data_IF_831510916403
#
_entry.id   IF_831510916403
#
_cell.length_a   1.000
_cell.length_b   1.000
_cell.length_c   1.000
_cell.angle_alpha   90.00
_cell.angle_beta   90.00
_cell.angle_gamma   90.00
#
_symmetry.space_group_name_H-M   'P 1'
#
loop_
_entity.id
_entity.type
_entity.pdbx_description
1 polymer ?
#
# COMPACT_ATOMS: atom_id res chain seq x y z
N UNK A 1 -8.48 -11.93 -30.05
CA UNK A 1 -8.63 -12.31 -28.69
C UNK A 1 -8.06 -12.18 -27.58
N UNK A 2 -6.55 -11.33 -27.87
CA UNK A 2 -5.68 -11.34 -26.56
C UNK A 2 -6.20 -10.28 -25.78
N UNK A 3 -6.72 -9.01 -26.31
CA UNK A 3 -7.28 -8.08 -25.90
C UNK A 3 -8.49 -7.46 -25.16
N UNK A 4 -9.57 -8.72 -25.43
CA UNK A 4 -10.82 -9.78 -24.41
C UNK A 4 -10.31 -9.76 -23.91
N UNK A 5 -9.42 -11.17 -23.43
CA UNK A 5 -8.80 -11.15 -22.03
C UNK A 5 -8.03 -10.70 -21.18
N UNK A 6 -7.54 -9.70 -21.96
CA UNK A 6 -6.96 -8.59 -20.98
C UNK A 6 -7.72 -7.79 -20.53
N UNK A 7 -9.07 -7.54 -21.10
CA UNK A 7 -9.96 -6.52 -20.47
C UNK A 7 -11.26 -7.53 -19.30
N UNK A 8 -10.88 -8.98 -19.46
CA UNK A 8 -10.83 -9.74 -18.35
C UNK A 8 -10.52 -9.85 -17.08
N UNK A 9 -9.36 -9.87 -17.35
CA UNK A 9 -8.45 -10.43 -16.22
C UNK A 9 -8.14 -9.26 -15.28
N UNK A 10 -8.44 -9.86 -13.52
CA UNK A 10 -8.74 -8.53 -12.65
C UNK A 10 -10.22 -7.99 -12.47
N UNK A 11 -10.89 -8.13 -13.30
CA UNK A 11 -12.18 -7.89 -13.20
C UNK A 11 -13.30 -8.34 -12.72
N UNK A 12 -14.59 -8.21 -12.29
CA UNK A 12 -15.40 -9.23 -11.79
C UNK A 12 -15.94 -9.87 -13.04
N UNK A 13 -15.86 -9.91 -14.28
CA UNK A 13 -16.01 -10.29 -15.69
C UNK A 13 -15.20 -11.33 -15.27
N UNK A 14 -13.83 -11.67 -15.11
CA UNK A 14 -13.16 -12.78 -14.62
C UNK A 14 -13.82 -13.94 -13.25
N UNK A 15 -14.39 -14.92 -13.95
CA UNK A 15 -14.87 -16.45 -12.97
C UNK A 15 -14.26 -17.05 -12.11
N UNK A 16 -12.74 -17.38 -13.06
CA UNK A 16 -11.91 -17.65 -12.05
C UNK A 16 -11.12 -17.52 -10.83
N UNK A 17 -10.62 -15.90 -11.23
CA UNK A 17 -9.70 -15.43 -10.51
C UNK A 17 -10.79 -14.53 -9.50
N UNK A 18 -10.26 -14.25 -8.31
CA UNK A 18 -10.85 -13.40 -7.44
C UNK A 18 -10.52 -12.05 -7.19
N UNK A 19 -11.13 -10.89 -8.08
CA UNK A 19 -11.36 -9.73 -8.45
C UNK A 19 -10.86 -8.94 -7.30
N UNK A 20 -11.70 -9.03 -6.30
CA UNK A 20 -11.16 -8.64 -4.68
C UNK A 20 -9.96 -8.75 -4.53
N UNK A 21 -9.29 -9.87 -4.72
CA UNK A 21 -8.18 -10.45 -3.99
C UNK A 21 -6.92 -9.77 -5.01
N UNK A 22 -7.23 -9.69 -5.97
CA UNK A 22 -6.36 -8.96 -7.06
C UNK A 22 -5.84 -7.41 -7.49
N UNK A 23 -7.54 -6.83 -6.99
CA UNK A 23 -7.50 -5.07 -6.68
C UNK A 23 -7.03 -4.87 -5.53
N UNK A 24 -7.52 -5.74 -4.48
CA UNK A 24 -7.26 -4.89 -3.27
C UNK A 24 -6.02 -5.42 -2.14
N UNK A 25 -5.62 -6.48 -2.11
CA UNK A 25 -4.57 -7.52 -2.12
C UNK A 25 -5.13 -8.78 -0.76
N UNK A 26 -6.42 -8.30 -0.28
CA UNK A 26 -7.40 -8.92 0.99
C UNK A 26 -9.09 -9.60 0.19
N UNK A 27 -9.21 -10.49 0.91
CA UNK A 27 -10.66 -10.89 0.44
C UNK A 27 -11.01 -11.50 1.83
N UNK A 28 -12.47 -11.23 1.61
CA UNK A 28 -13.51 -11.69 3.00
C UNK A 28 -13.93 -13.04 3.37
N UNK A 29 -13.30 -13.85 2.18
CA UNK A 29 -13.26 -15.07 2.32
C UNK A 29 -12.01 -15.86 2.38
N UNK A 30 -10.81 -15.07 2.47
CA UNK A 30 -9.65 -15.63 2.67
C UNK A 30 -9.57 -17.15 1.69
N UNK A 31 -8.72 -18.01 2.47
CA UNK A 31 -8.54 -19.38 1.77
C UNK A 31 -9.58 -20.28 1.70
N UNK A 32 -11.05 -19.93 2.07
CA UNK A 32 -12.33 -20.26 1.61
C UNK A 32 -13.13 -19.72 0.29
N UNK A 33 -12.02 -19.12 -0.16
CA UNK A 33 -12.84 -17.98 -1.50
C UNK A 33 -13.19 -19.09 -2.56
N UNK A 34 -14.13 -19.10 -3.34
CA UNK A 34 -14.54 -20.12 -4.30
C UNK A 34 -13.55 -19.79 -5.70
N UNK A 35 -12.99 -18.38 -5.89
CA UNK A 35 -12.01 -18.02 -6.78
C UNK A 35 -10.75 -18.20 -6.92
N UNK A 36 -9.97 -18.09 -7.43
CA UNK A 36 -8.15 -18.46 -6.92
C UNK A 36 -7.55 -16.86 -6.88
N UNK A 37 -6.97 -17.03 -5.52
CA UNK A 37 -6.28 -16.25 -5.08
C UNK A 37 -4.55 -16.18 -5.61
N UNK A 38 -3.97 -15.50 -6.52
CA UNK A 38 -2.53 -15.91 -7.15
C UNK A 38 -1.64 -14.93 -6.20
N UNK A 39 -1.09 -15.45 -5.45
CA UNK A 39 0.15 -14.43 -5.07
C UNK A 39 1.09 -13.84 -6.16
N UNK A 40 1.55 -13.36 -5.95
CA UNK A 40 2.58 -12.92 -6.90
C UNK A 40 3.71 -13.25 -6.26
N UNK A 41 5.03 -13.61 -7.17
CA UNK A 41 6.07 -14.40 -7.23
C UNK A 41 7.37 -12.83 -7.18
N UNK A 42 6.61 -11.75 -7.50
CA UNK A 42 7.42 -10.72 -7.84
C UNK A 42 6.35 -9.55 -7.53
N UNK A 43 6.92 -8.78 -6.58
CA UNK A 43 5.72 -6.76 -7.05
C UNK A 43 6.42 -5.89 -5.94
N UNK A 44 6.35 -4.79 -6.49
CA UNK A 44 6.43 -3.60 -5.79
C UNK A 44 5.87 -3.71 -4.44
N UNK A 45 4.68 -4.14 -4.09
CA UNK A 45 3.99 -3.82 -3.05
C UNK A 45 3.68 -4.92 -2.33
N UNK A 46 4.13 -4.81 -1.04
CA UNK A 46 4.01 -5.94 0.29
C UNK A 46 2.71 -5.03 0.89
N UNK A 47 2.30 -6.47 1.66
CA UNK A 47 1.02 -6.21 2.62
C UNK A 47 1.58 -7.11 4.15
N UNK A 48 1.87 -6.10 4.98
CA UNK A 48 1.50 -6.35 6.82
C UNK A 48 -0.13 -6.68 6.46
N UNK A 49 -0.56 -7.60 7.40
CA UNK A 49 -1.35 -7.87 7.42
C UNK A 49 -1.91 -7.26 9.35
N UNK A 50 -3.00 -6.32 9.65
CA UNK A 50 -3.09 -6.50 10.90
C UNK A 50 -1.72 -6.04 11.72
N UNK A 51 -1.05 -5.14 11.08
CA UNK A 51 0.15 -4.36 11.62
C UNK A 51 -0.34 -2.83 12.41
N UNK A 52 -0.96 -2.65 12.30
CA UNK A 52 -1.56 -0.99 12.78
C UNK A 52 -2.67 -1.53 13.79
N UNK A 53 -2.73 -1.28 14.84
CA UNK A 53 -3.44 -1.40 16.04
C UNK A 53 -4.25 -0.50 16.38
N UNK A 54 -5.39 0.13 15.84
CA UNK A 54 -5.98 1.25 16.19
C UNK A 54 -6.46 1.55 17.77
N UNK A 55 -5.95 2.30 18.28
CA UNK A 55 -6.58 2.62 19.57
C UNK A 55 -7.95 2.60 19.94
N UNK A 56 -8.87 3.08 19.13
CA UNK A 56 -9.79 3.74 18.77
C UNK A 56 -11.03 2.20 19.09
N UNK A 57 -10.60 0.70 18.65
CA UNK A 57 -11.12 -0.57 18.91
C UNK A 57 -10.63 -1.24 20.12
N UNK A 58 -9.57 -0.71 20.80
CA UNK A 58 -9.53 -1.13 22.30
C UNK A 58 -10.73 -0.47 23.17
N UNK A 59 -11.26 -1.13 24.24
CA UNK A 59 -11.95 -1.02 24.99
C UNK A 59 -11.82 -0.04 26.27
N UNK A 60 -10.67 -0.45 26.80
CA UNK A 60 -9.72 0.55 27.67
C UNK A 60 -9.00 1.87 27.49
N UNK A 61 -9.56 2.30 25.79
CA UNK A 61 -8.77 3.88 25.62
C UNK A 61 -9.40 4.76 25.89
N UNK A 62 -8.65 5.92 26.38
CA UNK A 62 -9.09 6.51 27.01
C UNK A 62 -8.72 8.22 25.88
N UNK A 63 -7.80 8.00 25.15
CA UNK A 63 -7.56 8.96 24.34
C UNK A 63 -8.67 10.01 23.55
N UNK A 64 -8.77 11.43 23.36
CA UNK A 64 -8.85 12.22 22.78
C UNK A 64 -8.75 12.32 21.45
N UNK A 65 -9.28 13.12 20.54
CA UNK A 65 -9.24 13.17 19.05
C UNK A 65 -7.57 13.09 18.54
N UNK A 66 -7.29 14.21 19.41
CA UNK A 66 -5.70 14.80 18.50
C UNK A 66 -4.97 13.86 19.40
N UNK A 67 -4.85 13.20 20.68
CA UNK A 67 -3.83 12.28 21.02
C UNK A 67 -3.97 10.67 20.19
N UNK A 68 -5.72 10.60 19.48
CA UNK A 68 -5.06 9.56 18.49
C UNK A 68 -4.48 9.67 17.00
N UNK A 69 -5.07 10.85 17.00
CA UNK A 69 -4.18 11.49 15.57
C UNK A 69 -2.55 11.57 15.37
N UNK A 70 -2.06 11.88 17.31
CA UNK A 70 -0.51 11.95 17.50
C UNK A 70 0.05 10.50 17.20
N UNK A 71 -0.66 9.75 18.05
CA UNK A 71 -0.80 7.80 18.04
C UNK A 71 -0.49 7.30 16.50
N UNK A 72 -1.58 8.12 15.52
CA UNK A 72 -1.46 7.83 14.45
C UNK A 72 -0.14 7.89 13.12
N UNK A 73 0.16 9.55 13.91
CA UNK A 73 1.46 10.14 13.18
C UNK A 73 2.49 9.46 13.36
N UNK A 74 2.72 9.33 14.94
CA UNK A 74 3.97 8.40 15.12
C UNK A 74 3.97 6.78 15.05
N UNK A 75 2.77 5.88 14.30
CA UNK A 75 3.07 4.60 13.93
C UNK A 75 3.07 4.77 12.67
N UNK A 76 2.46 6.00 11.48
CA UNK A 76 2.94 6.28 9.88
C UNK A 76 4.20 6.69 10.44
N UNK A 77 4.73 7.59 10.68
CA UNK A 77 6.25 8.01 10.50
C UNK A 77 7.30 6.37 11.02
N UNK A 78 7.02 5.99 12.23
CA UNK A 78 8.02 5.00 12.53
C UNK A 78 7.67 3.67 11.54
N UNK A 79 6.70 3.50 10.84
CA UNK A 79 6.81 2.37 9.47
C UNK A 79 7.65 3.32 8.49
N UNK A 80 6.93 4.23 8.06
CA UNK A 80 7.64 4.91 6.80
C UNK A 80 9.14 5.05 6.86
N UNK A 81 9.40 5.14 7.96
CA UNK A 81 11.13 5.48 8.19
C UNK A 81 11.79 4.00 8.46
N UNK A 82 11.63 3.35 9.11
CA UNK A 82 11.80 1.91 8.72
C UNK A 82 11.86 1.38 7.23
N UNK A 83 10.80 1.44 6.29
CA UNK A 83 11.08 1.06 5.40
C UNK A 83 11.81 1.42 4.66
N UNK A 84 11.99 2.60 4.51
CA UNK A 84 12.60 3.75 3.77
C UNK A 84 14.36 3.18 3.98
N UNK A 85 14.97 1.52 4.96
CA UNK A 85 16.03 1.48 4.64
C UNK A 85 16.25 0.59 4.23
N UNK A 86 14.93 -0.03 3.53
CA UNK A 86 14.76 -1.02 2.43
C UNK A 86 15.15 -0.72 1.00
N UNK A 87 14.46 0.26 0.19
CA UNK A 87 14.52 1.12 -0.64
C UNK A 87 13.39 2.39 -0.72
N UNK A 88 13.14 2.90 -2.10
CA UNK A 88 12.57 3.83 -2.22
C UNK A 88 10.82 3.74 -1.90
N UNK A 89 10.12 4.21 -1.00
CA UNK A 89 8.68 4.13 -0.68
C UNK A 89 8.17 5.29 -1.75
N UNK A 90 7.07 4.60 -2.41
CA UNK A 90 6.66 5.21 -3.48
C UNK A 90 5.36 5.87 -2.32
N UNK A 91 4.71 4.52 -1.99
CA UNK A 91 3.32 4.84 -1.17
C UNK A 91 3.33 3.90 -0.16
N UNK A 92 2.84 4.52 1.24
CA UNK A 92 2.38 4.16 2.33
C UNK A 92 0.70 4.35 2.40
N UNK A 93 -0.07 2.90 2.53
CA UNK A 93 -1.47 2.71 2.81
C UNK A 93 -1.51 2.28 4.08
N UNK A 94 -2.56 2.85 5.47
CA UNK A 94 -2.66 2.01 6.39
C UNK A 94 -4.13 1.98 6.15
N UNK A 95 -4.78 0.83 6.73
CA UNK A 95 -5.83 0.63 6.68
C UNK A 95 -6.84 0.85 7.68
N UNK A 96 -7.79 1.51 7.79
CA UNK A 96 -9.19 1.54 9.20
C UNK A 96 -10.55 1.02 9.34
N UNK A 97 -10.53 -0.10 8.16
CA UNK A 97 -11.39 -0.80 8.01
C UNK A 97 -11.56 -1.33 9.57
N UNK A 98 -13.13 -1.81 9.86
CA UNK A 98 -13.17 -2.43 10.73
C UNK A 98 -13.84 -3.90 10.57
N UNK A 99 -12.94 -4.76 9.57
CA UNK A 99 -13.37 -5.96 9.28
C UNK A 99 -12.61 -6.74 9.05
N UNK A 100 -12.32 -8.18 9.67
CA UNK A 100 -11.65 -9.12 9.51
C UNK A 100 -10.34 -9.27 8.62
N UNK A 101 -10.26 -9.02 7.61
CA UNK A 101 -9.69 -9.22 5.96
C UNK A 101 -8.56 -7.79 5.87
N UNK A 102 -9.32 -6.38 6.34
CA UNK A 102 -8.37 -5.07 6.38
C UNK A 102 -8.19 -5.06 7.19
N UNK A 103 -8.55 -4.89 8.55
CA UNK A 103 -7.98 -4.48 9.62
C UNK A 103 -6.75 -4.02 10.22
N UNK A 104 -6.37 -2.92 10.16
CA UNK A 104 -5.45 -2.38 10.70
C UNK A 104 -3.97 -3.10 9.41
N UNK A 105 -4.57 -3.50 8.17
CA UNK A 105 -3.46 -3.76 7.43
C UNK A 105 -2.44 -2.59 6.67
N UNK A 106 -1.22 -2.40 6.60
CA UNK A 106 -0.35 -1.94 6.16
C UNK A 106 0.30 -2.23 4.23
N UNK A 107 -0.23 -1.61 4.10
CA UNK A 107 0.63 -1.63 2.50
C UNK A 107 1.45 -0.95 1.93
N UNK A 108 2.66 -0.61 1.31
CA UNK A 108 3.80 -0.08 1.40
C UNK A 108 4.11 -0.50 -0.61
N UNK A 109 4.38 0.39 -1.47
CA UNK A 109 5.03 0.22 -2.54
C UNK A 109 6.00 0.77 -3.01
N UNK A 110 6.86 -0.24 -3.17
CA UNK A 110 7.89 0.07 -3.80
C UNK A 110 8.33 0.53 -4.66
N UNK A 111 9.40 1.18 -5.25
CA UNK A 111 10.00 2.19 -6.59
C UNK A 111 10.48 0.38 -7.70
N UNK A 112 11.14 -0.48 -6.66
CA UNK A 112 11.77 -1.84 -7.66
C UNK A 112 10.90 -2.73 -6.72
N UNK A 113 10.97 -4.17 -7.32
CA UNK A 113 10.11 -4.88 -6.76
C UNK A 113 11.69 -5.90 -5.88
N UNK A 114 12.60 -5.55 -5.82
CA UNK A 114 13.62 -6.24 -5.28
C UNK A 114 13.72 -5.38 -3.95
N UNK A 115 13.67 -4.55 -3.92
CA UNK A 115 13.34 -4.04 -2.55
C UNK A 115 12.21 -3.94 -1.51
N UNK A 116 10.70 -4.62 -2.13
CA UNK A 116 9.65 -5.13 -1.92
C UNK A 116 10.19 -6.32 -1.11
N UNK A 117 10.92 -7.54 -1.79
CA UNK A 117 10.97 -8.37 -1.75
C UNK A 117 12.10 -8.93 -0.33
N UNK A 118 13.12 -8.06 -0.55
CA UNK A 118 14.03 -8.26 0.60
C UNK A 118 13.42 -7.48 1.87
N UNK A 119 12.68 -6.28 1.94
CA UNK A 119 11.45 -5.87 2.81
C UNK A 119 10.95 -7.22 3.75
N UNK A 120 10.03 -7.49 2.53
CA UNK A 120 9.30 -9.17 2.88
C UNK A 120 10.27 -9.95 3.84
N UNK A 121 11.18 -10.17 3.49
CA UNK A 121 11.92 -11.11 3.87
C UNK A 121 12.67 -10.92 5.33
N UNK A 122 13.12 -9.36 5.71
CA UNK A 122 13.59 -9.13 6.21
C UNK A 122 12.43 -8.80 7.51
N UNK A 123 11.27 -8.28 7.21
CA UNK A 123 9.97 -8.52 8.69
C UNK A 123 9.02 -9.50 9.26
N UNK A 124 9.24 -10.48 8.24
CA UNK A 124 8.66 -11.77 8.83
C UNK A 124 9.60 -12.31 9.67
N UNK A 125 11.25 -11.90 10.29
CA UNK A 125 12.06 -12.01 10.79
C UNK A 125 11.94 -11.30 12.79
N UNK A 126 10.79 -10.04 12.31
CA UNK A 126 10.92 -9.22 13.36
C UNK A 126 9.55 -8.93 14.17
N UNK A 127 9.61 -8.09 14.73
CA UNK A 127 8.37 -7.91 16.26
C UNK A 127 7.97 -6.64 15.81
N UNK A 128 6.93 -6.28 16.20
CA UNK A 128 6.12 -5.06 16.39
C UNK A 128 5.53 -4.82 17.51
N UNK A 129 5.87 -4.00 18.28
CA UNK A 129 4.54 -3.79 19.43
C UNK A 129 4.67 -5.04 20.27
N UNK A 130 5.20 -5.87 20.65
CA UNK A 130 5.53 -7.06 21.38
C UNK A 130 4.64 -8.46 20.41
N UNK A 131 4.12 -8.15 18.78
CA UNK A 131 3.86 -9.20 18.17
C UNK A 131 4.67 -9.14 16.84
N UNK A 132 4.63 -10.64 16.37
CA UNK A 132 5.49 -10.89 15.38
C UNK A 132 5.15 -10.13 14.01
N UNK A 133 6.02 -9.82 13.09
CA UNK A 133 5.70 -8.87 11.84
C UNK A 133 5.11 -10.26 10.91
N UNK A 134 3.85 -9.93 9.96
CA UNK A 134 3.31 -11.22 9.30
C UNK A 134 3.93 -9.79 7.67
N UNK A 135 4.80 -10.22 6.46
CA UNK A 135 4.68 -9.89 5.64
C UNK A 135 4.77 -10.72 4.36
N UNK A 136 3.86 -10.16 3.41
CA UNK A 136 3.65 -11.05 2.06
C UNK A 136 3.80 -9.80 0.91
N UNK A 137 4.09 -10.81 0.14
CA UNK A 137 3.68 -9.97 -1.86
C UNK A 137 2.83 -9.48 -1.80
N UNK A 138 2.42 -8.74 -2.24
CA UNK A 138 0.64 -8.60 -2.42
C UNK A 138 0.43 -7.65 -4.06
N UNK A 139 -0.74 -8.64 -4.75
CA UNK A 139 -0.68 -8.08 -6.16
C UNK A 139 -1.11 -6.98 -6.26
N UNK A 140 -1.59 -5.71 -5.51
CA UNK A 140 -1.77 -4.27 -5.84
C UNK A 140 -0.81 -3.84 -6.70
N UNK A 141 -1.49 -3.60 -7.77
CA UNK A 141 -0.57 -2.12 -7.78
C UNK A 141 -1.27 -0.75 -8.19
N UNK A 142 -2.70 -0.22 -7.98
CA UNK A 142 -2.88 0.80 -8.34
C UNK A 142 -4.15 1.03 -6.48
N UNK A 143 -3.52 2.01 -5.62
CA UNK A 143 -4.57 2.13 -4.35
C UNK A 143 -5.68 3.03 -4.96
N UNK A 144 -5.65 3.60 -6.20
CA UNK A 144 -6.84 4.55 -6.64
C UNK A 144 -8.09 3.61 -6.91
N UNK A 145 -7.89 2.16 -7.41
CA UNK A 145 -8.43 1.09 -7.37
C UNK A 145 -8.94 0.22 -6.50
N UNK A 146 -8.26 0.52 -5.03
CA UNK A 146 -8.57 -0.17 -4.46
C UNK A 146 -8.85 0.46 -2.98
N UNK A 147 -9.10 1.77 -2.85
CA UNK A 147 -9.50 2.33 -2.17
C UNK A 147 -11.31 2.49 -2.11
N UNK A 148 -11.64 3.12 -0.91
CA UNK A 148 -13.04 3.13 -1.04
C UNK A 148 -12.99 4.51 -1.72
N UNK A 149 -13.71 4.94 -2.28
CA UNK A 149 -14.17 6.10 -2.72
C UNK A 149 -15.22 7.17 -2.10
N UNK A 150 -16.14 6.48 -1.40
CA UNK A 150 -16.99 7.34 -0.03
C UNK A 150 -15.89 7.52 1.12
N UNK A 151 -14.97 6.66 1.66
CA UNK A 151 -14.18 6.79 2.60
C UNK A 151 -13.56 8.24 3.04
N UNK A 152 -12.83 8.58 1.79
CA UNK A 152 -12.57 10.19 1.75
C UNK A 152 -13.44 11.50 1.80
N UNK A 153 -14.62 11.23 1.67
CA UNK A 153 -15.66 12.32 1.38
C UNK A 153 -16.94 12.29 2.74
N UNK A 154 -17.94 12.25 2.15
CA UNK A 154 -18.79 12.30 3.36
C UNK A 154 -18.52 10.75 4.83
N UNK A 155 -17.99 9.78 4.65
CA UNK A 155 -18.26 8.80 5.13
C UNK A 155 -18.79 7.65 4.45
N UNK A 156 -18.01 6.79 4.17
CA UNK A 156 -19.02 4.94 3.75
C UNK A 156 -19.48 4.15 4.78
N UNK A 157 -20.75 4.94 4.11
CA UNK A 157 -22.54 3.88 4.95
C UNK A 157 -22.49 2.19 5.19
N UNK A 158 -20.97 1.59 4.35
CA UNK A 158 -21.47 0.65 4.62
C UNK A 158 -20.05 -0.38 6.08
N UNK A 159 -19.69 0.99 6.38
CA UNK A 159 -18.77 0.33 7.61
C UNK A 159 -17.79 -0.88 7.59
N UNK A 160 -18.24 -1.62 8.85
CA UNK A 160 -17.82 -3.23 8.86
C UNK A 160 -17.70 -4.10 7.12
N UNK A 161 -18.64 -3.61 6.48
CA UNK A 161 -19.09 -4.82 5.68
C UNK A 161 -18.78 -4.12 3.85
N UNK A 162 -18.05 -2.46 3.87
CA UNK A 162 -17.09 -2.65 3.04
C UNK A 162 -15.41 -3.40 2.73
N UNK A 163 -15.80 -3.87 1.35
CA UNK A 163 -14.92 -4.95 0.99
C UNK A 163 -13.42 -3.32 0.32
N UNK A 164 -13.41 -2.54 0.59
CA UNK A 164 -12.43 -1.66 -0.60
C UNK A 164 -11.99 -0.77 0.83
N UNK A 165 -10.51 -0.19 0.93
CA UNK A 165 -9.78 0.08 1.40
C UNK A 165 -10.34 1.46 2.37
N UNK A 166 -10.33 1.44 3.47
CA UNK A 166 -10.44 2.63 4.58
C UNK A 166 -9.14 3.24 4.24
N UNK A 167 -8.27 4.04 4.10
CA UNK A 167 -7.25 5.05 4.25
C UNK A 167 -7.19 5.96 5.66
N UNK A 168 -6.31 5.24 5.85
CA UNK A 168 -6.38 6.72 7.46
C UNK A 168 -4.78 7.04 6.79
N UNK A 169 -5.42 8.43 6.59
CA UNK A 169 -4.41 10.00 6.32
C UNK A 169 -3.61 10.32 7.65
N UNK A 170 -2.11 10.39 7.73
CA UNK A 170 -1.61 11.37 8.74
C UNK A 170 -1.80 12.51 8.65
N UNK A 171 -1.46 13.63 9.37
CA UNK A 171 -1.50 14.81 10.23
C UNK A 171 -1.06 15.48 8.05
N UNK A 172 -1.48 16.64 7.52
CA UNK A 172 -0.89 16.94 6.61
C UNK A 172 0.46 17.57 6.70
N UNK A 173 0.67 18.30 8.24
CA UNK A 173 2.34 18.31 8.53
C UNK A 173 3.03 17.22 8.53
N UNK A 174 3.07 15.88 9.04
CA UNK A 174 3.29 14.96 8.82
C UNK A 174 4.33 13.90 7.28
N UNK A 175 2.92 14.37 6.42
CA UNK A 175 2.74 14.25 4.93
C UNK A 175 3.81 14.83 4.29
N UNK A 176 3.84 16.66 4.76
CA UNK A 176 4.74 17.16 4.17
C UNK A 176 6.47 16.96 4.36
N UNK A 177 6.43 16.96 5.77
CA UNK A 177 7.83 16.47 6.22
C UNK A 177 7.89 15.27 5.55
N UNK A 178 7.66 14.37 5.54
CA UNK A 178 8.06 13.22 4.49
C UNK A 178 8.36 13.20 3.52
N UNK A 179 7.47 13.88 2.68
CA UNK A 179 8.03 14.23 0.90
C UNK A 179 9.00 15.46 1.63
N UNK A 180 9.39 16.15 1.87
CA UNK A 180 10.41 16.82 1.73
C UNK A 180 11.62 16.40 2.00
N UNK A 181 12.04 15.15 3.31
CA UNK A 181 13.19 14.37 3.70
C UNK A 181 12.91 13.71 2.79
N UNK A 182 12.14 12.64 2.17
CA UNK A 182 12.18 12.34 0.88
C UNK A 182 12.83 12.87 -0.48
N UNK A 183 12.38 13.87 -0.87
CA UNK A 183 13.03 14.72 -2.05
C UNK A 183 14.50 15.32 -1.81
N UNK A 184 14.49 15.94 -0.20
CA UNK A 184 16.13 15.90 -0.24
C UNK A 184 16.81 14.44 -0.17
N UNK A 185 16.76 13.70 0.69
CA UNK A 185 17.18 12.41 0.34
C UNK A 185 17.18 12.04 -1.10
N UNK A 186 16.51 12.22 -2.37
CA UNK A 186 17.11 12.13 -3.86
C UNK A 186 17.65 12.69 -4.09
N UNK A 187 17.84 14.32 -3.72
CA UNK A 187 18.81 14.93 -4.31
C UNK A 187 20.10 14.92 -3.69
N UNK A 188 20.46 14.25 -2.53
CA UNK A 188 21.31 14.06 -1.74
C UNK A 188 22.38 12.48 -2.77
N UNK A 189 21.01 11.86 -3.39
CA UNK A 189 22.02 10.32 -3.57
C UNK A 189 22.07 10.57 -5.19
N UNK A 190 21.39 11.68 -5.68
CA UNK A 190 21.60 11.96 -6.56
C UNK A 190 20.76 11.37 -7.70
N UNK A 191 21.24 10.78 -9.30
CA UNK A 191 20.65 9.69 -10.10
C UNK A 191 20.64 8.39 -9.84
N UNK A 192 19.59 7.73 -9.09
CA UNK A 192 19.42 6.09 -9.09
C UNK A 192 20.07 5.89 -10.53
N UNK A 193 21.03 4.80 -10.21
CA UNK A 193 21.55 3.78 -11.52
C UNK A 193 20.42 2.93 -11.97
N UNK A 194 19.61 2.36 -11.51
CA UNK A 194 18.36 1.56 -11.86
C UNK A 194 17.60 2.07 -12.74
N UNK A 195 17.56 3.70 -12.67
CA UNK A 195 16.35 4.46 -13.72
C UNK A 195 16.57 4.57 -14.89
N UNK A 196 16.21 3.58 -15.94
CA UNK A 196 16.06 3.54 -17.09
C UNK A 196 16.34 5.58 -17.49
N UNK A 197 17.45 5.43 -17.60
CA UNK A 197 17.40 6.81 -19.03
C UNK A 197 16.51 7.08 -20.16
N UNK A 198 15.73 7.91 -19.73
CA UNK A 198 14.97 8.86 -21.00
C UNK A 198 16.06 8.38 -22.03
N UNK A 199 15.32 7.92 -23.56
CA UNK A 199 16.53 7.91 -24.61
C UNK A 199 16.34 9.85 -25.12
N UNK A 200 17.72 9.82 -25.30
CA UNK A 200 17.52 11.05 -26.05
C UNK A 200 16.88 11.72 -26.85
N UNK A 201 16.16 12.69 -26.21
CA UNK A 201 15.47 13.16 -27.19
C UNK A 201 15.66 13.34 -28.71
N UNK A 202 15.29 12.96 -29.63
CA UNK A 202 16.08 13.06 -30.98
C UNK A 202 16.05 14.93 -31.46
N UNK A 203 17.59 14.78 -31.88
CA UNK A 203 17.07 16.57 -32.40
C UNK A 203 16.45 17.03 -33.37
N UNK A 204 15.94 18.22 -32.89
CA UNK A 204 14.71 18.51 -33.98
C UNK A 204 14.85 18.50 -35.22
N UNK A 205 14.20 17.66 -36.09
CA UNK A 205 14.58 18.07 -37.67
C UNK A 205 14.57 19.28 -38.08
N UNK A 206 16.12 19.66 -38.40
CA UNK A 206 15.64 21.00 -39.36
C UNK A 206 15.28 20.94 -40.79
N UNK A 207 14.52 22.03 -40.35
CA UNK A 207 13.20 21.78 -41.51
C UNK A 207 14.04 22.09 -42.90
N UNK A 208 13.68 21.04 -43.95
CA UNK A 208 14.54 21.40 -45.29
C UNK A 208 13.81 22.80 -45.55
N UNK A 209 14.81 23.45 -46.26
CA UNK A 209 13.99 24.81 -47.08
C UNK A 209 13.81 24.28 -48.77
#
# INVERSE_FOLDING_TARGET
MANYLASIFGTEQDKVNCSFYYKIGACRHGDRCSRKHVKPSYSQTILLPNLYQNPAYDPKNKMNPQQMQMHFDAFYEDIWCELCQYGLVEELVVCDNNNDHLIGNVYVRFKYEEDAQKACDALNSRWYAGRPIYCELSPVTDFREACCRLNSGEGCVRGGFCNFIHRKEPSAELDRELDMCTRKWLKERGRDARSMSRSPTPPAAKNRF
#
